data_IF_475367585764
#
_entry.id   IF_475367585764
#
_cell.length_a   1.000
_cell.length_b   1.000
_cell.length_c   1.000
_cell.angle_alpha   90.00
_cell.angle_beta   90.00
_cell.angle_gamma   90.00
#
_symmetry.space_group_name_H-M   'P 1'
#
loop_
_entity.id
_entity.type
_entity.pdbx_description
1 polymer ?
#
# COMPACT_ATOMS: atom_id res chain seq x y z
N UNK A 1 -27.33 91.81 -0.87
CA UNK A 1 -27.92 93.24 -0.87
C UNK A 1 -27.58 93.53 0.21
N UNK A 2 -26.44 94.31 0.68
CA UNK A 2 -25.94 95.77 0.59
C UNK A 2 -24.56 95.30 0.05
N UNK A 3 -23.70 95.69 -1.04
CA UNK A 3 -22.68 96.10 -1.23
C UNK A 3 -22.16 97.78 -1.62
N UNK A 4 -22.99 98.97 -0.75
CA UNK A 4 -22.97 100.07 -1.66
C UNK A 4 -22.59 101.69 0.44
N UNK A 5 -22.14 100.80 1.29
CA UNK A 5 -21.46 101.46 1.89
C UNK A 5 -20.13 101.07 2.19
N UNK A 6 -19.47 100.43 1.33
CA UNK A 6 -17.69 99.94 1.49
C UNK A 6 -17.15 101.03 0.98
N UNK A 7 -17.40 102.43 0.65
CA UNK A 7 -16.25 102.67 -0.44
C UNK A 7 -15.95 104.30 -0.13
N UNK A 8 -16.20 103.92 1.52
CA UNK A 8 -15.86 105.34 2.37
C UNK A 8 -15.11 104.76 3.31
N UNK A 9 -14.45 103.82 4.07
CA UNK A 9 -13.53 103.58 5.17
C UNK A 9 -12.26 104.05 5.15
N UNK A 10 -11.68 104.49 6.17
CA UNK A 10 -10.24 104.84 5.72
C UNK A 10 -9.63 104.16 6.47
N UNK A 11 -10.17 102.60 6.62
CA UNK A 11 -9.30 101.37 7.23
C UNK A 11 -8.88 100.25 6.35
N UNK A 12 -7.83 99.49 6.45
CA UNK A 12 -7.46 98.48 6.03
C UNK A 12 -8.09 96.82 6.33
N UNK A 13 -9.27 96.71 5.95
CA UNK A 13 -10.24 95.85 6.86
C UNK A 13 -9.20 94.72 5.66
N UNK A 14 -8.50 95.04 4.76
CA UNK A 14 -7.98 93.51 3.77
C UNK A 14 -7.12 92.92 4.69
N UNK A 15 -5.75 93.79 5.28
CA UNK A 15 -4.77 93.86 6.36
C UNK A 15 -5.16 92.93 8.04
N UNK A 16 -6.32 93.11 8.05
CA UNK A 16 -6.66 93.01 9.63
C UNK A 16 -7.82 91.52 9.49
N UNK A 17 -7.77 91.10 8.28
CA UNK A 17 -8.81 89.99 7.98
C UNK A 17 -8.05 88.56 7.78
N UNK A 18 -6.65 89.19 7.14
CA UNK A 18 -6.31 88.44 6.51
C UNK A 18 -5.48 87.25 7.50
N UNK A 19 -5.60 85.40 7.34
CA UNK A 19 -4.75 84.73 8.43
C UNK A 19 -3.67 84.75 8.65
N UNK A 20 -2.95 85.22 8.13
CA UNK A 20 -1.44 85.54 8.91
C UNK A 20 -1.43 86.83 9.40
N UNK A 21 -2.40 87.52 10.02
CA UNK A 21 -2.13 88.77 10.49
C UNK A 21 -1.58 88.80 12.03
N UNK A 22 -0.21 89.12 11.99
CA UNK A 22 0.32 89.33 13.31
C UNK A 22 0.77 90.60 13.93
N UNK A 23 -0.33 90.91 15.19
CA UNK A 23 0.00 92.40 15.39
C UNK A 23 1.44 93.12 15.88
N UNK A 24 2.50 92.25 16.41
CA UNK A 24 3.88 92.64 16.13
C UNK A 24 4.14 93.30 15.10
N UNK A 25 3.96 92.49 14.10
CA UNK A 25 4.68 92.23 12.33
C UNK A 25 3.71 94.06 12.12
N UNK A 26 2.59 94.18 12.14
CA UNK A 26 2.09 95.43 11.71
C UNK A 26 2.49 96.49 12.56
N UNK A 27 2.36 96.46 14.25
CA UNK A 27 3.30 97.75 14.88
C UNK A 27 4.29 97.71 14.36
N UNK A 28 5.28 97.10 14.07
CA UNK A 28 7.02 97.64 13.09
C UNK A 28 6.68 98.21 12.18
N UNK A 29 5.76 97.72 11.14
CA UNK A 29 5.13 97.92 9.96
C UNK A 29 4.77 99.87 10.17
N UNK A 30 4.36 99.73 10.98
CA UNK A 30 3.67 101.53 10.99
C UNK A 30 4.63 102.35 11.98
N UNK A 31 5.15 101.82 12.79
CA UNK A 31 6.73 102.83 13.58
C UNK A 31 7.48 102.96 12.84
N UNK A 32 8.18 101.85 11.64
CA UNK A 32 8.52 102.09 10.93
C UNK A 32 8.85 102.84 9.40
N UNK A 33 7.15 103.25 9.32
CA UNK A 33 6.58 104.01 8.54
C UNK A 33 5.87 105.13 8.41
N UNK A 34 6.24 105.95 9.87
CA UNK A 34 6.18 106.97 10.64
C UNK A 34 7.73 107.81 10.93
N UNK A 35 8.34 106.87 11.51
CA UNK A 35 9.56 107.31 11.71
C UNK A 35 10.82 107.20 10.89
N UNK A 36 11.48 108.25 10.61
CA UNK A 36 12.82 108.23 9.80
C UNK A 36 14.23 107.72 10.75
N UNK A 37 15.17 107.16 10.18
CA UNK A 37 16.34 107.01 10.86
C UNK A 37 17.04 107.47 11.27
N UNK A 38 16.70 108.94 11.57
CA UNK A 38 17.21 110.12 11.78
C UNK A 38 16.72 111.01 13.56
N UNK A 39 15.44 110.20 13.55
CA UNK A 39 14.53 111.15 14.48
C UNK A 39 14.79 110.51 16.15
N UNK A 40 15.21 111.44 16.51
CA UNK A 40 15.37 111.72 18.22
C UNK A 40 14.95 112.83 18.92
N UNK A 41 13.88 112.51 19.61
CA UNK A 41 13.27 111.11 19.99
C UNK A 41 11.88 110.41 18.88
N UNK A 42 12.33 109.00 19.02
CA UNK A 42 11.44 108.33 18.29
C UNK A 42 9.88 108.78 18.56
N UNK A 43 9.09 109.30 17.42
CA UNK A 43 7.38 109.55 17.84
C UNK A 43 6.44 108.24 17.81
N UNK A 44 6.39 107.56 18.68
CA UNK A 44 5.50 107.05 18.88
C UNK A 44 4.12 107.43 18.99
N UNK A 45 4.04 108.85 19.06
CA UNK A 45 2.24 109.27 19.55
C UNK A 45 1.59 109.57 18.12
N UNK A 46 2.22 109.40 16.91
CA UNK A 46 1.78 109.66 15.70
C UNK A 46 1.07 107.83 15.44
N UNK A 47 2.08 107.04 16.00
CA UNK A 47 1.50 105.23 15.75
C UNK A 47 0.17 105.55 16.40
N UNK A 48 0.66 105.24 17.58
CA UNK A 48 -0.33 105.16 18.27
C UNK A 48 -1.59 106.28 18.31
N UNK A 49 -2.06 106.85 18.43
CA UNK A 49 -2.92 107.89 17.67
C UNK A 49 -3.64 107.21 16.43
N UNK A 50 -3.51 106.47 15.22
CA UNK A 50 -3.73 106.19 13.98
C UNK A 50 -4.30 104.51 14.72
N UNK A 51 -3.51 103.74 15.48
CA UNK A 51 -4.05 102.83 16.14
C UNK A 51 -4.98 102.66 16.76
N UNK A 52 -4.93 103.57 17.63
CA UNK A 52 -6.24 103.66 18.26
C UNK A 52 -7.56 104.59 17.86
N UNK A 53 -7.22 105.08 16.37
CA UNK A 53 -8.30 105.65 15.56
C UNK A 53 -9.15 104.17 14.82
N UNK A 54 -8.08 103.24 14.29
CA UNK A 54 -8.66 102.47 13.71
C UNK A 54 -9.25 101.53 14.57
N UNK A 55 -8.62 101.27 15.88
CA UNK A 55 -9.70 100.46 16.57
C UNK A 55 -10.70 100.72 17.67
N UNK A 56 -11.07 102.43 17.63
CA UNK A 56 -12.46 103.12 17.84
C UNK A 56 -13.23 102.94 17.06
N UNK A 57 -12.51 103.30 15.76
CA UNK A 57 -13.68 103.36 14.56
C UNK A 57 -14.35 101.29 13.96
N UNK A 58 -13.15 100.70 13.68
CA UNK A 58 -13.70 99.14 14.40
C UNK A 58 -14.80 98.97 14.79
N UNK A 59 -14.35 98.99 16.24
CA UNK A 59 -15.12 99.18 17.52
C UNK A 59 -16.42 99.74 17.07
N UNK A 60 -16.65 100.99 17.04
CA UNK A 60 -18.07 101.59 16.92
C UNK A 60 -18.78 100.94 15.40
N UNK A 61 -17.56 99.95 14.54
CA UNK A 61 -18.13 100.01 13.20
C UNK A 61 -18.73 98.19 13.77
N UNK A 62 -18.04 97.41 14.58
CA UNK A 62 -18.78 96.19 15.31
C UNK A 62 -19.64 96.29 15.86
N UNK A 63 -19.87 97.68 16.80
CA UNK A 63 -20.79 97.19 17.71
C UNK A 63 -22.45 98.45 16.79
N UNK A 64 -21.88 99.13 15.96
CA UNK A 64 -23.06 99.53 14.86
C UNK A 64 -23.74 97.74 13.88
N UNK A 65 -22.83 97.11 13.45
CA UNK A 65 -23.21 96.15 13.21
C UNK A 65 -24.14 95.06 13.56
N UNK A 66 -23.21 94.85 14.93
CA UNK A 66 -23.76 93.98 16.01
C UNK A 66 -25.64 94.75 16.54
N UNK A 67 -25.21 95.44 16.93
CA UNK A 67 -26.26 96.08 17.44
C UNK A 67 -27.97 96.24 16.39
N UNK A 68 -27.06 96.34 14.83
CA UNK A 68 -28.24 96.84 13.80
C UNK A 68 -28.53 95.18 13.20
N UNK A 69 -27.57 94.23 13.62
CA UNK A 69 -27.88 92.97 13.45
C UNK A 69 -27.73 92.22 14.55
N UNK A 70 -28.53 92.23 15.40
CA UNK A 70 -27.81 91.32 16.80
C UNK A 70 -28.82 90.20 16.28
N UNK A 71 -30.34 90.70 16.27
CA UNK A 71 -30.76 89.21 15.99
C UNK A 71 -30.60 88.61 15.05
N UNK A 72 -30.25 88.46 13.52
CA UNK A 72 -29.72 87.77 13.06
C UNK A 72 -28.74 87.16 13.01
N UNK A 73 -27.80 87.61 13.93
CA UNK A 73 -26.24 87.09 14.47
C UNK A 73 -26.24 85.82 15.62
N UNK A 74 -27.60 86.45 16.72
CA UNK A 74 -27.94 85.74 17.80
C UNK A 74 -28.96 84.35 16.81
N UNK A 75 -29.57 84.34 15.85
CA UNK A 75 -30.49 83.16 15.34
C UNK A 75 -29.43 82.38 14.59
N UNK A 76 -28.55 82.74 13.53
CA UNK A 76 -27.39 82.37 13.03
C UNK A 76 -26.56 81.49 14.13
N UNK A 77 -26.10 81.82 14.99
CA UNK A 77 -25.14 81.31 16.02
C UNK A 77 -26.28 79.93 16.72
N UNK A 78 -27.29 80.42 16.94
CA UNK A 78 -28.33 79.45 17.31
C UNK A 78 -28.66 78.15 16.88
N UNK A 79 -28.86 78.46 15.26
CA UNK A 79 -29.15 77.76 14.42
C UNK A 79 -28.20 76.71 14.22
N UNK A 80 -26.58 77.46 14.12
CA UNK A 80 -25.62 76.83 13.90
C UNK A 80 -25.18 75.35 14.87
N UNK A 81 -25.40 76.28 16.62
CA UNK A 81 -25.12 75.49 17.35
C UNK A 81 -26.47 74.12 17.94
N UNK A 82 -27.30 74.49 17.50
CA UNK A 82 -28.52 73.58 17.06
C UNK A 82 -28.31 72.62 16.39
N UNK A 83 -28.10 72.87 15.04
CA UNK A 83 -27.83 72.35 14.21
C UNK A 83 -26.34 71.33 14.44
N UNK A 84 -25.25 72.14 14.76
CA UNK A 84 -23.81 70.71 15.29
C UNK A 84 -24.23 70.02 16.71
N UNK A 85 -24.97 70.31 17.25
CA UNK A 85 -25.79 69.84 18.49
C UNK A 85 -26.24 68.50 17.87
N UNK A 86 -27.52 68.45 17.14
CA UNK A 86 -28.05 67.68 16.29
C UNK A 86 -27.20 66.39 15.93
N UNK A 87 -25.93 66.87 15.09
CA UNK A 87 -25.28 66.19 14.25
C UNK A 87 -24.60 65.17 15.21
N UNK A 88 -23.82 65.87 16.30
CA UNK A 88 -23.21 65.73 16.95
C UNK A 88 -23.99 64.11 18.08
N UNK A 89 -25.29 64.50 18.08
CA UNK A 89 -26.24 63.45 18.90
C UNK A 89 -26.47 62.24 18.12
N UNK A 90 -26.52 62.67 16.84
CA UNK A 90 -26.86 61.30 15.71
C UNK A 90 -25.47 60.71 15.78
N UNK A 91 -24.38 61.32 15.19
CA UNK A 91 -22.82 60.30 15.28
C UNK A 91 -22.56 60.05 16.36
N UNK A 92 -22.82 60.31 18.25
CA UNK A 92 -22.68 59.82 19.04
C UNK A 92 -23.89 58.50 19.22
N UNK A 93 -25.45 58.83 18.27
CA UNK A 93 -26.00 57.92 18.99
C UNK A 93 -25.79 56.20 17.91
N UNK A 94 -25.05 56.71 16.93
CA UNK A 94 -24.62 55.95 15.60
C UNK A 94 -23.32 54.88 15.83
N UNK A 95 -22.70 55.60 16.80
CA UNK A 95 -21.41 55.23 17.23
C UNK A 95 -21.70 54.57 17.89
N UNK A 96 -22.58 55.11 19.25
CA UNK A 96 -23.04 53.92 20.29
C UNK A 96 -23.50 52.86 19.79
N UNK A 97 -24.46 52.94 18.83
CA UNK A 97 -25.30 51.32 18.30
C UNK A 97 -24.24 50.59 17.40
N UNK A 98 -22.91 51.40 17.16
CA UNK A 98 -22.01 50.12 16.35
C UNK A 98 -21.09 49.66 17.45
N UNK A 99 -20.93 50.09 18.31
CA UNK A 99 -19.91 49.88 19.57
C UNK A 99 -20.81 48.83 20.39
N UNK A 100 -22.06 48.73 20.08
CA UNK A 100 -22.57 48.00 21.18
C UNK A 100 -23.41 46.48 20.10
N UNK A 101 -23.17 46.98 18.92
CA UNK A 101 -22.79 46.00 17.64
C UNK A 101 -21.78 44.93 17.92
N UNK A 102 -20.36 45.38 17.81
CA UNK A 102 -19.31 45.22 17.45
C UNK A 102 -19.59 44.01 18.84
N UNK A 103 -19.59 44.77 20.34
CA UNK A 103 -19.23 43.80 21.44
C UNK A 103 -20.55 42.83 21.31
N UNK A 104 -21.70 42.74 20.91
CA UNK A 104 -22.65 41.93 20.06
C UNK A 104 -21.99 40.91 19.54
N UNK A 105 -21.50 40.74 18.24
CA UNK A 105 -20.56 40.21 17.31
C UNK A 105 -19.46 39.31 17.80
N UNK A 106 -18.80 40.49 18.97
CA UNK A 106 -17.42 39.84 19.38
C UNK A 106 -17.63 38.46 20.39
N UNK A 107 -19.33 38.48 21.47
CA UNK A 107 -19.62 37.54 22.23
C UNK A 107 -20.29 36.97 22.26
N UNK A 108 -21.13 36.82 20.41
CA UNK A 108 -21.59 36.11 19.92
C UNK A 108 -21.36 35.37 19.10
N UNK A 109 -20.32 35.88 18.39
CA UNK A 109 -19.56 34.70 17.07
C UNK A 109 -18.33 34.65 17.06
N UNK A 110 -17.53 35.39 17.93
CA UNK A 110 -15.85 35.15 18.04
C UNK A 110 -15.76 34.24 19.00
N UNK A 111 -16.54 34.44 19.93
CA UNK A 111 -16.21 33.66 21.41
C UNK A 111 -17.30 31.79 20.76
N UNK A 112 -17.88 31.86 19.92
CA UNK A 112 -18.69 30.78 19.40
C UNK A 112 -17.74 30.09 18.53
N UNK A 113 -16.67 31.02 17.51
CA UNK A 113 -15.91 30.39 16.86
C UNK A 113 -14.52 29.53 17.50
N UNK A 114 -14.04 30.19 18.16
CA UNK A 114 -13.02 29.85 19.45
C UNK A 114 -13.45 28.57 20.03
N UNK A 115 -14.48 28.34 20.43
CA UNK A 115 -15.10 27.41 20.95
C UNK A 115 -14.80 26.42 20.07
N UNK A 116 -15.62 26.53 19.04
CA UNK A 116 -15.93 25.64 17.75
C UNK A 116 -14.32 25.15 17.32
N UNK A 117 -13.62 25.86 17.07
CA UNK A 117 -12.06 25.45 16.86
C UNK A 117 -11.66 24.33 17.88
N UNK A 118 -11.70 24.99 18.92
CA UNK A 118 -11.17 23.67 20.08
C UNK A 118 -12.11 22.58 20.08
N UNK A 119 -13.42 22.83 19.95
CA UNK A 119 -14.41 21.27 19.18
C UNK A 119 -13.77 20.51 17.82
N UNK A 120 -13.64 21.51 17.31
CA UNK A 120 -13.44 20.97 15.63
C UNK A 120 -11.86 20.26 15.96
N UNK A 121 -10.92 20.50 16.59
CA UNK A 121 -9.56 19.95 17.07
C UNK A 121 -9.63 18.43 18.06
N UNK A 122 -10.74 18.56 19.16
CA UNK A 122 -11.04 17.75 19.91
C UNK A 122 -11.62 16.18 19.02
N UNK A 123 -12.52 17.26 18.04
CA UNK A 123 -13.29 15.70 16.85
C UNK A 123 -12.29 14.98 16.30
N UNK A 124 -11.10 16.20 15.56
CA UNK A 124 -10.51 15.59 14.65
C UNK A 124 -9.35 14.35 15.74
N UNK A 125 -8.97 15.21 16.80
CA UNK A 125 -8.18 14.11 17.79
C UNK A 125 -8.89 12.98 18.03
N UNK A 126 -10.43 12.60 17.80
CA UNK A 126 -11.20 11.53 18.58
C UNK A 126 -11.21 10.88 17.16
N UNK A 127 -11.56 11.25 15.98
CA UNK A 127 -11.75 10.61 14.81
C UNK A 127 -10.39 9.91 14.25
N UNK A 128 -9.35 10.25 14.64
CA UNK A 128 -8.20 9.76 14.29
C UNK A 128 -8.09 8.88 15.52
N UNK A 129 -8.26 8.86 16.87
CA UNK A 129 -8.09 7.63 17.29
C UNK A 129 -9.22 6.73 17.39
N UNK A 130 -10.62 7.46 17.28
CA UNK A 130 -11.33 5.76 16.92
C UNK A 130 -10.84 4.87 15.37
N UNK A 131 -10.27 5.71 14.42
CA UNK A 131 -9.65 5.04 13.15
C UNK A 131 -8.60 4.22 13.41
N UNK A 132 -7.78 5.06 14.23
CA UNK A 132 -6.39 3.99 14.43
C UNK A 132 -6.92 2.83 15.21
N UNK A 133 -8.07 3.06 16.54
CA UNK A 133 -8.23 1.64 16.94
C UNK A 133 -8.92 0.77 16.23
N UNK A 134 -10.00 1.16 15.59
CA UNK A 134 -10.59 0.27 14.71
C UNK A 134 -10.11 -0.96 13.58
N UNK A 135 -8.74 -0.28 13.03
CA UNK A 135 -7.91 -1.09 12.24
C UNK A 135 -6.78 -1.86 12.90
N UNK A 136 -6.26 -1.71 14.13
CA UNK A 136 -5.73 -1.99 15.63
C UNK A 136 -6.72 -3.26 15.60
N UNK A 137 -8.20 -2.84 15.96
CA UNK A 137 -8.85 -4.35 16.57
C UNK A 137 -9.00 -5.20 15.29
N UNK A 138 -8.95 -4.58 14.46
CA UNK A 138 -9.42 -5.92 12.79
C UNK A 138 -7.94 -6.64 12.63
N UNK A 139 -6.67 -5.94 12.73
CA UNK A 139 -5.53 -6.63 12.69
C UNK A 139 -5.24 -7.94 14.15
N UNK A 140 -5.91 -7.16 15.53
CA UNK A 140 -5.85 -8.47 16.08
C UNK A 140 -6.58 -9.44 15.83
N UNK A 141 -7.76 -9.23 15.92
CA UNK A 141 -9.24 -10.22 15.54
C UNK A 141 -8.52 -10.96 14.38
N UNK A 142 -7.99 -10.83 13.47
CA UNK A 142 -7.45 -11.04 12.09
C UNK A 142 -5.71 -12.18 12.69
N UNK A 143 -5.14 -11.65 13.33
CA UNK A 143 -4.28 -12.11 14.19
C UNK A 143 -4.45 -13.58 15.40
N UNK A 144 -5.48 -13.39 15.84
CA UNK A 144 -6.54 -14.45 16.76
C UNK A 144 -6.70 -15.52 16.04
N UNK A 145 -7.54 -14.54 15.03
CA UNK A 145 -7.76 -15.87 13.83
C UNK A 145 -7.26 -16.88 12.93
N UNK A 146 -5.92 -15.99 12.76
CA UNK A 146 -4.85 -17.04 12.41
C UNK A 146 -3.90 -17.59 13.58
N UNK A 147 -4.27 -17.23 14.49
CA UNK A 147 -3.62 -18.74 15.50
C UNK A 147 -4.79 -19.78 15.81
N UNK A 148 -5.76 -19.28 15.65
CA UNK A 148 -6.93 -20.57 15.78
C UNK A 148 -6.65 -21.42 14.67
N UNK A 149 -6.68 -20.81 13.58
CA UNK A 149 -6.50 -21.44 12.33
C UNK A 149 -5.02 -22.66 11.97
N UNK A 150 -4.18 -21.76 12.83
CA UNK A 150 -2.57 -22.26 12.82
C UNK A 150 -2.76 -23.85 13.88
N UNK A 151 -3.61 -23.75 15.04
CA UNK A 151 -3.43 -24.46 15.75
C UNK A 151 -4.41 -25.75 15.61
N UNK A 152 -5.53 -25.02 14.58
CA UNK A 152 -6.26 -26.42 13.52
C UNK A 152 -5.21 -27.40 12.72
N UNK A 153 -4.10 -26.69 12.15
CA UNK A 153 -3.16 -27.24 11.29
C UNK A 153 -2.46 -28.21 11.74
N UNK A 154 -1.81 -27.82 13.13
CA UNK A 154 -0.90 -28.59 14.02
C UNK A 154 -1.09 -29.54 14.59
N UNK A 155 -3.39 -29.49 14.99
CA UNK A 155 -3.38 -30.65 15.73
C UNK A 155 -3.36 -30.69 17.23
N UNK A 156 -2.61 -29.41 17.22
CA UNK A 156 -1.67 -28.81 18.78
C UNK A 156 -3.20 -28.44 19.81
N UNK A 157 -4.22 -27.91 19.22
CA UNK A 157 -5.60 -27.32 20.08
C UNK A 157 -6.62 -28.54 20.49
N UNK A 158 -6.21 -29.93 20.52
CA UNK A 158 -7.20 -30.84 21.15
C UNK A 158 -6.26 -31.64 22.61
N UNK A 159 -6.74 -31.53 23.62
CA UNK A 159 -6.07 -32.14 24.60
C UNK A 159 -6.34 -33.52 24.63
N UNK A 160 -6.39 -34.22 23.83
CA UNK A 160 -6.95 -35.74 23.42
C UNK A 160 -6.20 -36.17 22.37
N UNK A 161 -4.86 -36.63 21.88
CA UNK A 161 -4.80 -37.24 20.74
C UNK A 161 -5.39 -38.34 20.46
N UNK A 162 -6.03 -38.32 19.82
CA UNK A 162 -7.10 -39.05 19.36
C UNK A 162 -6.32 -39.81 18.03
N UNK A 163 -6.13 -40.66 17.87
CA UNK A 163 -4.89 -41.59 16.65
C UNK A 163 -5.73 -41.54 15.92
N UNK A 164 -5.95 -40.78 14.71
CA UNK A 164 -7.05 -40.94 13.31
C UNK A 164 -7.79 -39.66 13.09
N UNK A 165 -7.34 -38.29 14.64
CA UNK A 165 -8.20 -36.71 13.96
C UNK A 165 -7.67 -36.68 12.93
N UNK A 166 -8.57 -36.25 11.76
CA UNK A 166 -7.79 -35.85 10.15
C UNK A 166 -7.26 -34.28 10.22
N UNK A 167 -6.05 -34.02 10.38
CA UNK A 167 -5.42 -32.65 9.21
C UNK A 167 -6.35 -32.03 8.95
N UNK A 168 -7.07 -30.70 9.13
CA UNK A 168 -7.86 -30.03 8.41
C UNK A 168 -6.72 -29.35 7.04
N UNK A 169 -6.67 -30.00 6.01
CA UNK A 169 -5.91 -29.61 5.40
C UNK A 169 -6.76 -28.28 4.49
N UNK A 170 -8.02 -28.29 4.95
CA UNK A 170 -8.75 -27.29 4.74
C UNK A 170 -8.36 -25.49 5.59
N UNK A 171 -7.60 -26.17 6.74
CA UNK A 171 -7.82 -25.04 7.51
C UNK A 171 -6.12 -24.26 7.29
N UNK A 172 -5.09 -24.99 6.24
CA UNK A 172 -4.16 -24.57 5.24
C UNK A 172 -4.51 -23.26 4.48
N UNK A 173 -5.58 -23.73 3.84
CA UNK A 173 -6.16 -22.66 2.65
C UNK A 173 -6.79 -21.38 3.22
N UNK A 174 -7.57 -21.45 4.39
CA UNK A 174 -7.98 -20.49 5.34
C UNK A 174 -7.09 -19.57 5.60
N UNK A 175 -5.84 -20.19 6.40
CA UNK A 175 -4.64 -19.67 6.76
C UNK A 175 -3.73 -18.74 5.78
N UNK A 176 -4.21 -18.91 4.90
CA UNK A 176 -3.48 -18.15 3.54
C UNK A 176 -4.42 -16.89 2.88
N UNK A 177 -5.86 -17.39 3.12
CA UNK A 177 -6.59 -16.04 2.97
C UNK A 177 -6.53 -15.07 4.04
N UNK A 178 -6.65 -15.41 5.52
CA UNK A 178 -6.20 -14.53 6.47
C UNK A 178 -4.70 -13.96 6.01
N UNK A 179 -3.61 -14.57 6.25
CA UNK A 179 -2.26 -13.75 5.73
C UNK A 179 -2.68 -12.90 4.71
N UNK A 180 -3.20 -13.03 3.84
CA UNK A 180 -3.35 -12.36 2.48
C UNK A 180 -4.31 -11.18 3.29
N UNK A 181 -5.59 -11.31 3.67
CA UNK A 181 -6.14 -10.26 4.17
C UNK A 181 -5.02 -9.33 5.10
N UNK A 182 -4.50 -9.46 5.93
CA UNK A 182 -3.54 -9.17 6.78
C UNK A 182 -2.53 -8.01 5.81
N UNK A 183 -1.77 -9.18 4.75
CA UNK A 183 -1.00 -8.22 4.10
C UNK A 183 -1.81 -7.27 3.05
N UNK A 184 -2.55 -7.01 2.97
CA UNK A 184 -3.53 -6.08 2.19
C UNK A 184 -3.54 -5.03 3.15
N UNK A 185 -3.97 -5.32 4.57
CA UNK A 185 -4.17 -4.35 5.39
C UNK A 185 -2.68 -3.46 5.48
N UNK A 186 -1.41 -4.12 5.33
CA UNK A 186 -0.43 -3.45 5.76
C UNK A 186 -0.35 -3.00 4.23
N UNK A 187 -0.39 -3.35 3.29
CA UNK A 187 -0.09 -3.08 1.55
C UNK A 187 -1.16 -1.55 1.66
N UNK A 188 -2.25 -1.28 2.05
CA UNK A 188 -2.88 -0.41 2.46
C UNK A 188 -2.26 1.12 2.84
N UNK A 189 -1.14 1.33 3.13
CA UNK A 189 -0.56 2.59 3.82
C UNK A 189 -0.52 3.78 3.83
N UNK A 190 -1.52 3.80 2.67
CA UNK A 190 -1.51 5.49 1.79
C UNK A 190 -2.18 6.17 2.75
N UNK A 191 -2.31 7.54 2.70
CA UNK A 191 -3.22 8.82 3.12
C UNK A 191 -4.49 8.59 3.00
N UNK A 192 -4.90 8.29 4.41
CA UNK A 192 -6.77 8.04 3.89
C UNK A 192 -7.29 6.43 3.69
N UNK A 193 -6.27 5.74 4.16
CA UNK A 193 -6.14 3.83 3.45
C UNK A 193 -5.78 3.61 4.68
N UNK A 194 -6.83 2.47 4.97
CA UNK A 194 -6.86 1.99 6.52
C UNK A 194 -5.47 1.42 7.42
N UNK A 195 -4.62 1.17 6.76
CA UNK A 195 -2.96 0.51 6.94
C UNK A 195 -2.31 2.23 7.53
N UNK A 196 -2.52 3.64 7.36
CA UNK A 196 -2.45 4.49 7.36
C UNK A 196 -1.48 4.77 8.95
N UNK A 197 -0.50 4.27 9.47
CA UNK A 197 0.04 4.80 10.65
C UNK A 197 0.07 3.72 11.46
N UNK A 198 -0.42 2.32 10.93
CA UNK A 198 -0.13 0.87 11.67
C UNK A 198 1.09 0.68 12.25
N UNK A 199 2.27 1.16 11.30
CA UNK A 199 3.70 0.37 11.62
C UNK A 199 4.01 0.85 12.86
N UNK A 200 3.66 2.43 13.63
CA UNK A 200 3.90 3.05 13.96
C UNK A 200 3.38 2.25 15.83
N UNK A 201 2.49 1.91 15.60
CA UNK A 201 1.90 1.03 17.18
C UNK A 201 2.52 -0.24 17.28
N UNK A 202 3.17 -0.35 18.31
CA UNK A 202 4.16 -1.43 19.03
C UNK A 202 3.49 -2.81 18.94
N UNK A 203 2.37 -2.79 19.38
CA UNK A 203 1.35 -3.95 19.38
C UNK A 203 1.51 -4.31 18.19
N UNK A 204 1.21 -4.00 16.81
CA UNK A 204 0.98 -4.27 15.58
C UNK A 204 2.70 -5.04 15.27
N UNK A 205 3.62 -4.51 15.84
CA UNK A 205 4.70 -4.44 15.21
C UNK A 205 5.38 -5.82 15.86
N UNK A 206 5.14 -6.00 17.39
CA UNK A 206 5.03 -7.32 17.64
C UNK A 206 3.94 -8.59 17.83
N UNK A 207 2.91 -8.00 17.07
CA UNK A 207 1.85 -9.63 16.22
C UNK A 207 2.77 -9.46 15.15
N UNK A 208 3.40 -8.96 14.52
CA UNK A 208 4.01 -9.21 13.25
C UNK A 208 5.56 -10.12 13.38
N UNK A 209 5.77 -9.89 14.40
CA UNK A 209 7.40 -10.61 15.10
C UNK A 209 7.13 -11.85 15.43
N UNK A 210 6.10 -12.05 16.29
CA UNK A 210 5.75 -13.06 17.09
C UNK A 210 4.89 -13.73 16.58
N UNK A 211 3.75 -13.50 15.93
CA UNK A 211 2.93 -14.46 15.41
C UNK A 211 2.78 -14.37 13.40
N UNK A 212 2.87 -13.25 12.79
CA UNK A 212 2.60 -13.23 11.60
C UNK A 212 3.38 -13.91 10.78
N UNK A 213 4.95 -13.56 10.75
CA UNK A 213 6.24 -14.00 10.32
C UNK A 213 6.42 -15.27 10.46
N UNK A 214 6.26 -16.12 11.85
CA UNK A 214 6.37 -17.39 12.29
C UNK A 214 5.32 -18.46 11.58
N UNK A 215 3.99 -18.06 11.63
CA UNK A 215 2.96 -18.32 11.05
C UNK A 215 3.15 -18.57 9.89
N UNK A 216 3.40 -17.50 8.96
CA UNK A 216 3.62 -17.46 7.50
C UNK A 216 4.88 -18.83 7.08
N UNK A 217 5.50 -18.85 7.95
CA UNK A 217 6.92 -19.65 7.98
C UNK A 217 6.60 -21.47 8.16
N UNK A 218 5.52 -21.05 9.17
CA UNK A 218 4.87 -22.98 9.10
C UNK A 218 4.28 -23.52 8.38
N UNK A 219 3.31 -22.14 7.79
CA UNK A 219 2.50 -22.85 6.54
C UNK A 219 3.00 -22.82 4.78
N UNK A 220 4.12 -22.07 5.08
CA UNK A 220 5.16 -22.44 3.66
C UNK A 220 5.78 -24.02 3.95
N UNK A 221 6.59 -23.96 5.21
CA UNK A 221 7.30 -24.70 5.34
C UNK A 221 5.87 -26.60 5.41
N UNK A 222 5.17 -26.43 5.93
CA UNK A 222 3.90 -27.11 5.96
C UNK A 222 3.68 -27.95 4.48
N UNK A 223 3.23 -26.05 3.71
CA UNK A 223 2.49 -27.17 2.38
C UNK A 223 3.70 -27.26 1.38
N UNK A 224 5.27 -26.90 1.75
CA UNK A 224 6.22 -27.69 0.88
C UNK A 224 6.51 -28.92 1.41
N UNK A 225 6.19 -29.13 2.13
CA UNK A 225 6.03 -30.62 3.15
C UNK A 225 5.30 -31.65 2.24
N UNK A 226 3.86 -31.00 2.44
CA UNK A 226 2.74 -32.09 1.94
C UNK A 226 2.92 -32.73 0.29
N UNK A 227 3.87 -31.29 -0.53
CA UNK A 227 4.18 -31.75 -2.37
C UNK A 227 5.18 -32.69 -1.68
N UNK A 228 5.64 -32.35 -0.88
CA UNK A 228 7.27 -33.48 -0.95
C UNK A 228 7.08 -34.73 -0.71
N UNK A 229 6.25 -35.31 0.27
CA UNK A 229 5.12 -36.11 0.62
C UNK A 229 4.33 -36.93 -0.34
N UNK A 230 3.85 -36.61 -1.18
CA UNK A 230 3.36 -36.35 -2.10
C UNK A 230 3.52 -37.76 -2.63
N UNK A 231 2.55 -38.73 -2.60
CA UNK A 231 3.00 -40.52 -3.36
C UNK A 231 1.29 -41.17 -3.91
N UNK A 232 1.15 -41.41 -4.29
CA UNK A 232 0.03 -41.64 -4.92
C UNK A 232 0.05 -43.99 -5.80
N UNK A 233 1.69 -44.04 -6.28
CA UNK A 233 1.78 -44.80 -6.99
C UNK A 233 1.77 -46.06 -5.47
N UNK A 234 1.00 -47.43 -6.05
CA UNK A 234 0.85 -48.74 -5.21
C UNK A 234 1.65 -49.51 -5.42
N UNK A 235 2.65 -49.37 -6.50
CA UNK A 235 3.96 -50.05 -6.76
C UNK A 235 5.10 -50.60 -6.32
N UNK A 236 5.41 -49.36 -5.12
CA UNK A 236 6.36 -50.06 -4.28
C UNK A 236 5.82 -50.69 -2.87
N UNK A 237 4.89 -50.69 -2.76
CA UNK A 237 4.01 -51.45 -1.67
C UNK A 237 3.55 -52.97 -1.37
N UNK A 238 4.21 -53.50 -1.91
CA UNK A 238 3.73 -55.12 -2.10
C UNK A 238 2.88 -55.79 -0.58
N UNK A 239 2.79 -54.99 0.59
CA UNK A 239 2.16 -55.59 1.54
C UNK A 239 1.07 -54.45 2.11
N UNK A 240 0.54 -53.20 1.29
CA UNK A 240 -0.34 -52.14 1.71
C UNK A 240 -0.80 -51.95 0.62
N UNK A 241 -2.15 -52.10 -0.25
CA UNK A 241 -2.64 -51.31 -1.71
C UNK A 241 -3.34 -49.81 -0.57
N UNK A 242 -2.56 -48.57 -0.92
CA UNK A 242 -3.86 -47.35 -0.74
C UNK A 242 -5.04 -47.55 -0.85
N UNK A 243 -5.91 -47.49 0.33
CA UNK A 243 -7.35 -47.59 -0.05
C UNK A 243 -7.70 -46.60 -0.97
N UNK A 244 -8.98 -46.82 -1.40
CA UNK A 244 -9.24 -45.60 -2.56
C UNK A 244 -9.44 -44.05 -1.61
N UNK A 245 -9.82 -44.05 -0.41
CA UNK A 245 -9.70 -43.01 0.26
C UNK A 245 -8.59 -42.49 0.99
N UNK A 246 -7.56 -42.87 1.33
CA UNK A 246 -6.08 -42.59 1.46
C UNK A 246 -5.58 -41.83 0.02
N UNK A 247 -5.25 -42.32 -1.33
CA UNK A 247 -5.30 -41.42 -2.23
C UNK A 247 -6.53 -40.62 -2.90
N UNK A 248 -7.76 -40.67 -2.45
CA UNK A 248 -8.90 -39.39 -2.22
C UNK A 248 -7.64 -38.28 -1.59
N UNK A 249 -7.70 -38.63 -0.26
CA UNK A 249 -7.12 -37.47 0.69
C UNK A 249 -5.73 -36.92 0.85
N UNK A 250 -4.57 -37.75 0.34
CA UNK A 250 -3.49 -37.38 -0.69
C UNK A 250 -4.01 -36.27 -1.30
N UNK A 251 -4.80 -37.06 -2.22
CA UNK A 251 -5.34 -35.49 -3.54
C UNK A 251 -5.69 -34.11 -2.84
N UNK A 252 -6.68 -34.21 -1.96
CA UNK A 252 -6.96 -33.29 -1.54
C UNK A 252 -6.27 -32.52 -0.78
N UNK A 253 -5.21 -32.67 0.35
CA UNK A 253 -4.03 -32.39 0.82
C UNK A 253 -3.19 -31.67 0.08
N UNK A 254 -2.82 -32.09 -0.99
CA UNK A 254 -2.12 -31.54 -2.15
C UNK A 254 -2.78 -30.53 -3.33
N UNK A 255 -3.75 -31.05 -3.44
CA UNK A 255 -4.63 -29.33 -3.99
C UNK A 255 -4.73 -28.34 -2.96
N UNK A 256 -5.04 -28.55 -1.65
CA UNK A 256 -5.07 -27.72 -0.85
C UNK A 256 -3.52 -26.50 -0.61
N UNK A 257 -2.40 -27.48 -0.56
CA UNK A 257 -1.14 -27.33 0.10
C UNK A 257 -1.01 -26.49 -1.60
N UNK A 258 -1.21 -26.87 -2.86
CA UNK A 258 -0.80 -26.02 -4.01
C UNK A 258 -1.45 -24.41 -4.06
N UNK A 259 -2.85 -24.70 -3.54
CA UNK A 259 -3.71 -23.49 -3.62
C UNK A 259 -3.55 -22.53 -2.99
N UNK A 260 -2.75 -22.99 -1.70
CA UNK A 260 -1.89 -22.34 -0.73
C UNK A 260 -0.58 -21.69 -0.65
N UNK A 261 0.34 -22.29 -1.83
CA UNK A 261 1.24 -21.94 -2.11
C UNK A 261 0.96 -20.56 -3.26
N UNK A 262 0.26 -21.17 -4.07
CA UNK A 262 -0.46 -20.08 -5.07
C UNK A 262 -0.93 -18.78 -4.12
N UNK A 263 -1.55 -18.97 -3.40
CA UNK A 263 -2.33 -17.56 -2.78
C UNK A 263 -0.85 -17.20 -2.00
N UNK A 264 -0.18 -17.87 -1.46
CA UNK A 264 0.95 -16.87 -0.94
C UNK A 264 2.10 -16.48 -1.75
N UNK A 265 1.65 -17.24 -2.89
CA UNK A 265 2.90 -16.58 -3.91
C UNK A 265 3.24 -14.90 -3.83
N UNK A 266 4.20 -14.63 -3.73
CA UNK A 266 4.18 -12.75 -3.94
C UNK A 266 3.53 -12.04 -4.93
N UNK A 267 2.55 -11.62 -4.85
CA UNK A 267 1.65 -10.62 -5.61
C UNK A 267 3.09 -8.96 -5.55
N UNK A 268 3.77 -8.87 -4.31
CA UNK A 268 4.32 -8.13 -3.97
C UNK A 268 5.24 -7.13 -5.15
N UNK A 269 5.22 -7.90 -6.43
CA UNK A 269 6.17 -7.17 -7.44
C UNK A 269 4.95 -6.05 -8.47
N UNK A 270 3.65 -6.38 -8.25
CA UNK A 270 2.89 -6.17 -8.96
C UNK A 270 2.63 -4.52 -8.35
N UNK A 271 2.68 -3.84 -7.51
CA UNK A 271 2.72 -2.78 -6.66
C UNK A 271 3.54 -1.75 -6.97
N UNK A 272 4.98 -1.87 -8.48
CA UNK A 272 5.43 -0.91 -8.67
C UNK A 272 4.37 -0.52 -9.70
N UNK A 273 4.80 0.88 -9.96
CA UNK A 273 3.73 1.35 -10.92
C UNK A 273 4.26 1.00 -12.37
N UNK A 274 4.96 -0.13 -12.95
CA UNK A 274 5.19 -0.83 -14.33
C UNK A 274 4.40 -2.18 -14.38
N UNK A 275 3.69 -2.35 -13.67
CA UNK A 275 2.72 -3.55 -13.36
C UNK A 275 1.87 -4.03 -14.48
N UNK A 276 2.11 -3.51 -16.05
CA UNK A 276 1.38 -3.84 -16.82
C UNK A 276 1.94 -5.03 -17.99
N UNK A 277 2.75 -5.17 -17.50
CA UNK A 277 3.62 -6.14 -18.18
C UNK A 277 4.75 -7.07 -17.68
N UNK A 278 4.67 -7.36 -16.61
CA UNK A 278 5.18 -8.91 -15.77
C UNK A 278 3.79 -9.35 -15.36
N UNK A 279 3.88 -10.86 -16.44
CA UNK A 279 3.40 -11.86 -16.45
C UNK A 279 3.67 -12.27 -15.21
N UNK A 280 2.61 -12.56 -13.87
CA UNK A 280 2.45 -13.04 -13.09
C UNK A 280 3.27 -14.20 -12.71
N UNK A 281 3.83 -14.68 -12.35
CA UNK A 281 4.26 -16.20 -12.26
C UNK A 281 4.28 -16.47 -10.54
N UNK A 282 3.86 -17.77 -10.48
CA UNK A 282 3.76 -18.17 -9.03
C UNK A 282 4.88 -18.78 -8.58
N UNK A 283 5.82 -18.10 -8.26
CA UNK A 283 7.58 -18.37 -7.95
C UNK A 283 7.46 -19.28 -6.96
N UNK A 284 7.14 -19.34 -5.79
CA UNK A 284 7.31 -20.26 -4.54
C UNK A 284 6.36 -21.64 -4.67
N UNK A 285 5.40 -21.13 -6.08
CA UNK A 285 4.88 -22.89 -6.53
C UNK A 285 5.74 -23.15 -7.54
N UNK A 286 6.44 -22.79 -8.33
CA UNK A 286 7.33 -23.65 -8.96
C UNK A 286 8.69 -24.26 -8.27
N UNK A 287 9.22 -22.86 -7.65
CA UNK A 287 10.26 -23.69 -6.69
C UNK A 287 9.56 -25.01 -5.54
N UNK A 288 8.69 -25.23 -5.30
CA UNK A 288 8.61 -26.42 -5.06
C UNK A 288 8.23 -27.45 -5.39
N UNK A 289 7.90 -27.17 -6.67
CA UNK A 289 7.66 -28.14 -7.96
C UNK A 289 8.69 -28.60 -8.30
N UNK A 290 9.82 -27.53 -8.46
CA UNK A 290 11.03 -28.01 -9.23
C UNK A 290 11.87 -28.83 -7.99
N UNK A 291 11.94 -28.30 -6.80
CA UNK A 291 12.79 -29.40 -6.20
C UNK A 291 12.11 -30.22 -5.73
N UNK A 292 10.65 -30.91 -5.71
CA UNK A 292 10.04 -32.19 -6.11
C UNK A 292 10.92 -32.95 -7.19
N UNK A 293 10.15 -32.37 -8.36
CA UNK A 293 11.59 -32.80 -9.43
C UNK A 293 13.05 -33.30 -9.19
N UNK A 294 13.43 -32.11 -8.89
CA UNK A 294 14.88 -32.54 -8.23
C UNK A 294 15.63 -33.63 -7.43
N UNK A 295 14.59 -33.55 -6.44
CA UNK A 295 14.43 -34.42 -5.68
C UNK A 295 14.28 -36.07 -5.77
N UNK A 296 13.31 -35.86 -7.09
CA UNK A 296 12.48 -37.51 -7.32
C UNK A 296 13.93 -37.54 -8.33
N UNK A 297 14.54 -36.94 -9.39
CA UNK A 297 15.23 -37.12 -10.06
C UNK A 297 16.76 -37.62 -9.75
N UNK A 298 17.06 -37.14 -8.47
CA UNK A 298 18.53 -37.29 -7.99
C UNK A 298 18.69 -38.31 -7.21
N UNK A 299 17.42 -38.98 -6.58
CA UNK A 299 16.97 -40.42 -5.56
C UNK A 299 17.06 -41.43 -6.63
N UNK A 300 16.38 -40.88 -7.84
CA UNK A 300 16.15 -42.56 -8.63
C UNK A 300 17.23 -42.50 -9.46
N UNK A 301 18.51 -41.63 -9.82
CA UNK A 301 19.67 -41.95 -10.31
C UNK A 301 20.49 -42.34 -9.88
N UNK A 302 20.84 -41.79 -8.44
CA UNK A 302 21.47 -42.57 -7.75
C UNK A 302 21.51 -43.95 -6.92
N UNK A 303 19.94 -44.54 -6.88
CA UNK A 303 19.42 -45.73 -6.93
C UNK A 303 19.50 -46.60 -8.39
N UNK A 304 18.88 -46.40 -9.17
CA UNK A 304 19.43 -47.09 -9.94
C UNK A 304 21.23 -46.76 -10.58
N UNK A 305 21.63 -46.14 -10.38
CA UNK A 305 23.55 -46.02 -10.48
C UNK A 305 24.08 -47.35 -9.65
N UNK A 306 23.44 -47.53 -8.69
CA UNK A 306 23.43 -48.39 -7.51
C UNK A 306 22.94 -49.97 -8.05
N UNK A 307 22.30 -49.88 -8.38
CA UNK A 307 21.20 -51.13 -9.04
C UNK A 307 22.19 -51.96 -10.41
N UNK A 308 22.61 -50.77 -10.64
CA UNK A 308 23.39 -51.79 -12.16
C UNK A 308 24.80 -51.86 -11.50
N UNK A 309 25.27 -51.59 -10.71
CA UNK A 309 26.54 -52.18 -10.26
C UNK A 309 26.16 -53.45 -9.00
N UNK A 310 25.02 -53.58 -8.55
CA UNK A 310 24.66 -54.53 -7.66
C UNK A 310 23.48 -55.06 -8.53
N UNK A 311 22.86 -56.02 -9.45
CA UNK A 311 22.09 -56.85 -10.52
C UNK A 311 20.97 -57.34 -9.85
N UNK A 312 21.43 -58.38 -8.35
CA UNK A 312 20.32 -58.79 -7.48
C UNK A 312 19.06 -57.74 -7.35
N UNK A 313 19.58 -56.36 -6.94
CA UNK A 313 18.90 -55.19 -6.33
C UNK A 313 17.35 -54.36 -7.97
N UNK A 314 18.17 -54.68 -8.95
CA UNK A 314 17.82 -53.94 -10.67
C UNK A 314 15.98 -54.01 -10.51
N UNK A 315 15.61 -55.21 -10.15
CA UNK A 315 14.13 -55.43 -10.29
C UNK A 315 13.51 -54.59 -9.18
N UNK A 316 13.89 -54.45 -8.14
CA UNK A 316 12.71 -53.93 -7.34
C UNK A 316 13.40 -52.40 -7.44
N UNK A 317 14.64 -51.86 -7.47
CA UNK A 317 15.09 -50.66 -7.63
C UNK A 317 13.73 -50.05 -9.40
N UNK A 318 14.44 -50.93 -10.21
CA UNK A 318 12.97 -50.25 -11.47
C UNK A 318 11.55 -49.93 -11.09
N UNK A 319 11.07 -51.05 -9.82
CA UNK A 319 9.57 -50.82 -9.47
C UNK A 319 9.75 -49.56 -8.93
N UNK A 320 10.63 -49.21 -7.74
CA UNK A 320 10.73 -47.71 -7.41
C UNK A 320 10.67 -46.56 -8.16
N UNK A 321 11.44 -46.42 -9.46
CA UNK A 321 11.30 -45.66 -10.17
C UNK A 321 10.01 -45.72 -11.21
N UNK A 322 9.18 -46.32 -11.58
CA UNK A 322 8.06 -46.75 -11.86
C UNK A 322 6.97 -46.01 -11.32
N UNK A 323 7.38 -46.29 -10.07
CA UNK A 323 6.48 -45.78 -8.87
C UNK A 323 6.71 -43.92 -8.79
N UNK A 324 7.92 -43.92 -8.90
CA UNK A 324 7.89 -42.48 -8.60
C UNK A 324 7.52 -41.68 -10.44
N UNK A 325 8.01 -42.28 -11.39
CA UNK A 325 7.23 -41.88 -12.84
C UNK A 325 6.04 -41.64 -12.79
N UNK A 326 4.77 -42.53 -12.19
CA UNK A 326 3.37 -42.77 -12.05
C UNK A 326 3.01 -41.83 -10.98
N UNK A 327 3.75 -41.25 -9.95
CA UNK A 327 3.37 -40.16 -9.14
C UNK A 327 3.80 -38.96 -9.54
N UNK A 328 4.72 -39.03 -10.69
CA UNK A 328 4.41 -37.88 -11.28
C UNK A 328 3.40 -37.40 -12.82
N UNK A 329 3.44 -38.89 -13.25
CA UNK A 329 1.74 -38.31 -13.99
C UNK A 329 0.77 -38.24 -12.86
N UNK A 330 0.57 -38.63 -12.30
CA UNK A 330 -0.27 -38.42 -11.33
C UNK A 330 -0.18 -36.55 -10.64
N UNK A 331 0.55 -35.94 -10.60
CA UNK A 331 0.98 -34.90 -10.37
C UNK A 331 0.05 -33.91 -11.34
N UNK A 332 0.67 -34.60 -12.52
CA UNK A 332 0.71 -33.41 -14.14
C UNK A 332 -1.21 -33.91 -14.02
N UNK A 333 -1.62 -34.62 -13.76
CA UNK A 333 -3.00 -34.73 -13.83
C UNK A 333 -4.13 -33.91 -12.79
N UNK A 334 -2.99 -33.95 -11.80
CA UNK A 334 -3.65 -33.29 -11.06
C UNK A 334 -3.68 -31.53 -10.72
N UNK A 335 -2.43 -30.87 -11.29
CA UNK A 335 -2.23 -29.95 -12.05
C UNK A 335 -2.96 -29.68 -12.62
N UNK A 336 -3.00 -30.29 -13.95
CA UNK A 336 -4.06 -29.70 -15.16
C UNK A 336 -5.49 -29.99 -14.32
N UNK A 337 -5.80 -30.86 -13.21
CA UNK A 337 -7.64 -30.53 -12.69
C UNK A 337 -7.74 -29.72 -11.94
N UNK A 338 -6.64 -28.29 -11.23
CA UNK A 338 -7.08 -27.73 -10.44
C UNK A 338 -6.78 -26.22 -11.16
N UNK A 339 -8.47 -25.43 -10.78
CA UNK A 339 -8.57 -24.01 -11.35
C UNK A 339 -8.08 -23.61 -10.36
N UNK A 340 -7.23 -22.22 -10.42
CA UNK A 340 -6.59 -21.55 -9.67
C UNK A 340 -8.01 -20.90 -8.82
N UNK A 341 -7.74 -20.54 -7.13
CA UNK A 341 -9.08 -19.89 -6.74
C UNK A 341 -8.43 -18.16 -7.03
N UNK A 342 -9.62 -17.22 -7.14
CA UNK A 342 -9.57 -16.59 -7.24
C UNK A 342 -8.34 -15.47 -6.53
N UNK A 343 -7.70 -15.01 -6.67
CA UNK A 343 -6.22 -13.96 -6.02
C UNK A 343 -6.59 -12.90 -5.61
N UNK A 344 -6.65 -12.50 -4.24
CA UNK A 344 -7.43 -10.75 -4.34
C UNK A 344 -6.61 -9.91 -4.09
N UNK A 345 -4.87 -10.00 -4.92
CA UNK A 345 -4.23 -9.31 -5.33
C UNK A 345 -3.74 -8.90 -6.27
N UNK A 346 -4.93 -10.16 -7.76
CA UNK A 346 -4.58 -9.69 -9.05
C UNK A 346 -5.89 -8.67 -9.05
N UNK A 347 -5.58 -7.68 -9.89
CA UNK A 347 -6.47 -7.24 -10.42
C UNK A 347 -7.61 -7.59 -11.44
N UNK A 348 -7.41 -8.22 -12.00
CA UNK A 348 -8.34 -8.72 -13.24
C UNK A 348 -8.16 -10.57 -13.39
N UNK A 349 -9.19 -10.96 -13.68
CA UNK A 349 -9.45 -12.83 -13.90
C UNK A 349 -8.31 -13.12 -15.49
N UNK A 350 -7.81 -12.09 -15.92
CA UNK A 350 -7.42 -12.34 -17.07
C UNK A 350 -5.78 -12.84 -16.71
N UNK A 351 -5.00 -12.26 -16.07
CA UNK A 351 -3.88 -12.59 -15.56
C UNK A 351 -3.55 -14.28 -14.87
N UNK A 352 -4.80 -14.66 -14.33
CA UNK A 352 -4.69 -15.63 -13.60
C UNK A 352 -4.70 -17.02 -14.59
N UNK A 353 -3.65 -18.60 -14.66
CA UNK A 353 -3.51 -19.46 -15.38
C UNK A 353 -4.35 -20.19 -15.73
N UNK A 354 -4.73 -20.34 -16.46
CA UNK A 354 -6.30 -21.18 -17.12
C UNK A 354 -5.92 -22.39 -16.25
N UNK A 355 -4.55 -23.49 -15.97
CA UNK A 355 -4.10 -24.36 -15.01
C UNK A 355 -2.52 -24.21 -14.34
N UNK A 356 -2.68 -24.47 -13.10
CA UNK A 356 -1.34 -24.36 -12.66
C UNK A 356 0.05 -25.26 -13.36
N UNK A 357 -0.64 -26.13 -14.70
CA UNK A 357 0.37 -26.90 -15.08
C UNK A 357 1.06 -25.81 -15.86
N UNK A 358 0.24 -25.01 -17.25
CA UNK A 358 0.92 -23.64 -17.80
C UNK A 358 2.17 -22.96 -17.30
N UNK A 359 2.34 -22.19 -16.12
CA UNK A 359 3.15 -21.85 -15.57
C UNK A 359 4.63 -23.06 -15.41
N UNK A 360 4.53 -23.83 -14.96
CA UNK A 360 5.27 -24.58 -14.65
C UNK A 360 5.96 -25.71 -15.99
N UNK A 361 5.17 -25.86 -16.76
CA UNK A 361 5.45 -26.39 -18.30
C UNK A 361 6.40 -25.29 -19.03
N UNK A 362 5.82 -23.70 -19.22
CA UNK A 362 6.79 -22.55 -19.41
C UNK A 362 7.90 -22.24 -19.00
N UNK A 363 8.30 -22.88 -17.80
CA UNK A 363 9.74 -22.70 -17.17
C UNK A 363 10.52 -23.34 -17.17
N UNK A 364 9.94 -24.76 -17.13
CA UNK A 364 10.74 -25.79 -17.96
C UNK A 364 11.29 -26.43 -19.25
N UNK A 365 10.28 -25.33 -20.34
CA UNK A 365 10.24 -25.36 -21.38
C UNK A 365 9.89 -26.53 -21.84
N UNK A 366 9.11 -27.52 -21.41
CA UNK A 366 8.68 -28.95 -21.62
C UNK A 366 6.98 -29.04 -21.77
N UNK A 367 6.78 -30.08 -22.63
CA UNK A 367 5.81 -30.19 -23.00
C UNK A 367 4.91 -31.78 -21.92
N UNK A 368 5.50 -32.23 -21.35
CA UNK A 368 5.17 -33.17 -19.92
C UNK A 368 6.23 -33.49 -19.15
N UNK A 369 6.09 -33.37 -17.57
CA UNK A 369 6.10 -33.46 -16.50
C UNK A 369 7.03 -35.13 -17.05
N UNK A 370 6.28 -36.25 -17.56
CA UNK A 370 7.21 -37.57 -17.14
C UNK A 370 8.03 -37.86 -18.75
N UNK A 371 8.00 -37.24 -19.64
CA UNK A 371 8.80 -36.77 -20.63
C UNK A 371 10.51 -36.10 -20.09
N UNK A 372 10.34 -35.30 -19.57
CA UNK A 372 11.47 -34.21 -18.37
C UNK A 372 12.18 -35.13 -17.65
N UNK A 373 11.56 -36.24 -17.40
CA UNK A 373 11.87 -37.00 -15.86
C UNK A 373 12.81 -38.12 -16.57
N UNK A 374 12.38 -39.05 -17.88
CA UNK A 374 13.06 -40.17 -18.66
C UNK A 374 14.13 -39.29 -19.08
N UNK A 375 14.17 -38.21 -19.64
CA UNK A 375 15.23 -37.40 -20.48
C UNK A 375 16.16 -36.81 -19.76
N UNK A 376 16.14 -36.43 -18.94
CA UNK A 376 16.96 -36.01 -17.54
C UNK A 376 17.47 -37.00 -16.85
N UNK A 377 16.98 -38.41 -16.33
CA UNK A 377 17.32 -39.36 -15.96
C UNK A 377 18.11 -40.12 -17.17
N UNK A 378 18.15 -40.15 -18.28
CA UNK A 378 19.23 -41.13 -19.40
C UNK A 378 20.48 -40.04 -19.55
N UNK A 379 20.24 -38.85 -19.50
CA UNK A 379 21.18 -38.13 -19.70
C UNK A 379 22.01 -37.97 -18.86
N UNK A 380 21.93 -38.28 -17.20
CA UNK A 380 22.77 -38.50 -15.93
C UNK A 380 23.17 -40.26 -15.92
N UNK A 381 22.32 -41.03 -16.46
CA UNK A 381 22.53 -42.20 -16.16
C UNK A 381 23.98 -43.02 -17.16
N UNK A 382 23.65 -42.26 -18.23
CA UNK A 382 24.82 -42.05 -19.58
C UNK A 382 26.02 -42.26 -18.63
N UNK A 383 26.29 -40.97 -18.05
CA UNK A 383 27.30 -40.95 -17.49
C UNK A 383 27.92 -41.82 -16.48
N UNK A 384 26.71 -42.18 -15.37
CA UNK A 384 26.87 -43.03 -14.33
C UNK A 384 27.43 -44.44 -15.11
N UNK A 385 26.92 -45.22 -16.05
CA UNK A 385 27.26 -46.51 -16.81
C UNK A 385 28.64 -46.49 -17.57
N UNK A 386 28.81 -45.17 -18.14
CA UNK A 386 30.04 -44.84 -18.98
C UNK A 386 31.56 -45.12 -17.07
N UNK A 387 31.29 -44.64 -16.04
CA UNK A 387 32.15 -44.37 -15.18
C UNK A 387 32.11 -45.76 -14.60
N UNK A 388 30.88 -47.14 -14.46
CA UNK A 388 31.22 -48.23 -14.09
C UNK A 388 31.49 -49.03 -15.20
N UNK A 389 31.76 -49.06 -16.44
CA UNK A 389 32.13 -49.62 -17.39
C UNK A 389 33.75 -49.31 -17.39
N UNK A 390 33.95 -48.08 -16.93
CA UNK A 390 35.95 -47.37 -17.36
C UNK A 390 36.39 -47.97 -16.08
N UNK A 391 35.72 -47.99 -14.66
CA UNK A 391 35.92 -48.58 -13.63
C UNK A 391 36.70 -49.94 -13.83
N UNK A 392 36.05 -50.49 -14.38
CA UNK A 392 36.18 -52.56 -14.75
C UNK A 392 35.90 -53.29 -13.75
N UNK A 393 36.12 -54.74 -13.81
CA UNK A 393 35.82 -54.98 -12.75
C UNK A 393 34.65 -56.32 -12.84
N UNK A 394 33.95 -57.28 -11.97
CA UNK A 394 33.38 -57.79 -11.95
C UNK A 394 31.70 -57.23 -12.03
N UNK A 395 31.46 -56.07 -11.73
CA UNK A 395 29.96 -55.27 -12.13
C UNK A 395 29.87 -54.75 -13.66
N UNK A 396 30.94 -54.57 -14.08
CA UNK A 396 31.43 -53.93 -15.68
C UNK A 396 30.99 -55.49 -16.84
N UNK A 397 31.49 -56.65 -16.21
CA UNK A 397 31.71 -57.71 -16.79
C UNK A 397 30.21 -58.90 -16.11
N UNK A 398 29.57 -58.09 -15.47
CA UNK A 398 27.96 -58.79 -15.43
C UNK A 398 27.45 -58.21 -15.77
N UNK A 399 27.36 -56.63 -15.89
CA UNK A 399 26.30 -56.17 -17.08
C UNK A 399 26.71 -56.17 -18.10
N UNK A 400 28.14 -56.58 -18.77
CA UNK A 400 28.05 -57.13 -20.53
C UNK A 400 27.30 -58.39 -20.50
N UNK A 401 27.41 -59.51 -19.78
CA UNK A 401 26.79 -60.54 -20.11
C UNK A 401 25.22 -60.52 -19.69
N UNK A 402 24.95 -60.07 -18.87
CA UNK A 402 23.36 -59.47 -18.85
C UNK A 402 22.42 -58.14 -19.63
N UNK A 403 23.48 -57.93 -20.75
CA UNK A 403 22.62 -56.55 -21.32
C UNK A 403 21.64 -56.47 -22.02
N UNK A 404 21.28 -57.82 -22.37
CA UNK A 404 19.69 -58.39 -22.87
C UNK A 404 19.19 -57.89 -21.73
N UNK A 405 19.02 -58.71 -20.70
CA UNK A 405 17.98 -58.43 -19.75
C UNK A 405 17.70 -57.21 -18.91
N UNK A 406 18.99 -56.26 -18.45
CA UNK A 406 18.85 -55.18 -18.30
C UNK A 406 18.12 -54.30 -19.59
N UNK A 407 18.40 -54.56 -20.89
CA UNK A 407 17.08 -53.83 -21.76
C UNK A 407 15.93 -53.90 -21.71
N UNK A 408 15.61 -55.26 -21.65
CA UNK A 408 14.66 -55.71 -21.22
C UNK A 408 13.90 -54.78 -19.84
N UNK A 409 14.34 -55.22 -19.06
CA UNK A 409 13.53 -54.79 -17.77
C UNK A 409 14.03 -53.25 -17.48
N UNK A 410 14.67 -52.75 -18.73
CA UNK A 410 14.68 -51.01 -18.42
C UNK A 410 13.20 -50.39 -19.24
N UNK A 411 13.01 -51.29 -20.35
CA UNK A 411 12.26 -51.30 -21.36
C UNK A 411 10.42 -51.44 -20.96
N UNK A 412 10.72 -52.40 -19.70
CA UNK A 412 9.23 -52.64 -19.01
C UNK A 412 9.29 -51.73 -17.84
N UNK A 413 10.00 -51.37 -17.30
CA UNK A 413 10.46 -50.21 -16.38
C UNK A 413 9.66 -48.73 -16.71
N UNK A 414 9.98 -48.30 -18.06
CA UNK A 414 9.33 -47.44 -18.73
C UNK A 414 7.94 -47.27 -18.81
N UNK A 415 7.64 -48.54 -19.78
CA UNK A 415 6.11 -48.74 -20.13
C UNK A 415 5.10 -48.54 -18.40
N UNK A 416 5.60 -49.73 -17.95
CA UNK A 416 5.08 -49.38 -16.22
C UNK A 416 4.86 -48.08 -16.13
N UNK A 417 6.11 -47.39 -16.01
CA UNK A 417 6.15 -46.03 -15.27
C UNK A 417 5.16 -45.16 -16.03
N UNK A 418 5.04 -45.47 -17.34
CA UNK A 418 4.20 -44.24 -18.26
C UNK A 418 2.46 -45.12 -18.20
N UNK A 419 2.63 -45.86 -17.54
CA UNK A 419 0.93 -46.33 -17.08
C UNK A 419 0.17 -45.31 -16.16
N UNK A 420 -0.66 -44.64 -16.35
CA UNK A 420 -1.19 -43.91 -15.46
C UNK A 420 -1.80 -45.03 -13.74
N UNK A 421 -1.43 -44.46 -12.57
CA UNK A 421 -1.90 -45.28 -11.49
C UNK A 421 -3.51 -45.50 -11.49
N UNK A 422 -3.48 -47.05 -10.98
CA UNK A 422 -4.97 -47.52 -10.65
C UNK A 422 -5.78 -46.12 -9.76
N UNK A 423 -7.05 -45.90 -11.00
CA UNK A 423 -7.46 -45.27 -9.77
C UNK A 423 -7.68 -43.52 -10.45
N UNK A 424 -6.92 -43.00 -11.49
CA UNK A 424 -6.92 -41.70 -12.43
C UNK A 424 -7.45 -42.64 -13.87
N UNK A 425 -8.87 -41.63 -14.12
CA UNK A 425 -9.44 -41.78 -15.63
C UNK A 425 -8.33 -41.01 -16.12
N UNK A 426 -7.15 -42.31 -16.57
CA UNK A 426 -6.73 -41.52 -18.07
C UNK A 426 -7.66 -40.55 -18.78
N UNK A 427 -7.20 -39.49 -19.62
CA UNK A 427 -7.64 -38.49 -20.02
C UNK A 427 -7.45 -39.49 -21.37
N UNK A 428 -8.88 -39.26 -21.87
CA UNK A 428 -9.25 -40.09 -23.61
C UNK A 428 -8.17 -40.40 -24.28
N UNK A 429 -7.73 -41.72 -24.60
CA UNK A 429 -6.30 -41.86 -24.70
C UNK A 429 -5.74 -42.91 -25.41
N UNK A 430 -6.09 -44.06 -24.50
CA UNK A 430 -5.73 -45.23 -24.39
C UNK A 430 -4.37 -45.60 -25.88
N UNK A 431 -4.94 -45.48 -26.86
CA UNK A 431 -4.46 -46.12 -28.36
C UNK A 431 -3.30 -45.13 -28.59
N UNK A 432 -3.25 -43.94 -28.61
CA UNK A 432 -1.88 -42.99 -28.60
C UNK A 432 -0.68 -42.80 -27.88
N UNK A 433 -0.92 -43.36 -26.56
CA UNK A 433 -0.05 -43.52 -25.24
C UNK A 433 0.98 -44.42 -25.50
N UNK A 434 0.90 -45.38 -25.84
CA UNK A 434 1.95 -46.39 -26.36
C UNK A 434 3.40 -45.76 -27.55
N UNK A 435 2.31 -45.20 -28.76
CA UNK A 435 3.70 -45.38 -29.42
C UNK A 435 4.19 -43.35 -28.98
N UNK A 436 3.53 -42.81 -28.21
CA UNK A 436 4.42 -41.68 -27.94
C UNK A 436 5.43 -42.02 -26.73
N UNK A 437 5.57 -43.15 -25.98
CA UNK A 437 6.31 -43.41 -24.96
C UNK A 437 8.08 -44.02 -25.99
N UNK A 438 7.34 -44.99 -26.88
CA UNK A 438 8.89 -45.53 -27.50
C UNK A 438 10.27 -44.91 -27.73
N UNK A 439 9.84 -43.08 -28.32
CA UNK A 439 11.34 -42.34 -27.67
C UNK A 439 11.76 -42.22 -26.73
N UNK A 440 10.79 -41.91 -25.40
CA UNK A 440 11.22 -42.32 -23.97
C UNK A 440 12.06 -43.37 -23.80
N UNK A 441 11.35 -44.51 -24.05
CA UNK A 441 12.13 -46.07 -23.78
C UNK A 441 13.52 -46.01 -24.59
N UNK A 442 13.71 -45.26 -26.04
CA UNK A 442 14.42 -45.68 -27.15
C UNK A 442 15.35 -44.62 -26.45
N UNK A 443 15.49 -44.01 -25.62
CA UNK A 443 16.20 -42.91 -24.84
C UNK A 443 16.85 -43.35 -23.51
N UNK A 444 15.70 -44.47 -23.15
CA UNK A 444 16.21 -44.42 -22.03
C UNK A 444 17.25 -46.03 -22.33
N UNK A 445 16.93 -46.93 -22.62
CA UNK A 445 17.74 -48.19 -23.41
C UNK A 445 19.00 -47.49 -23.92
N UNK A 446 18.85 -46.35 -24.67
CA UNK A 446 19.93 -45.84 -25.21
C UNK A 446 21.16 -45.29 -23.91
N UNK A 447 20.66 -44.34 -23.73
CA UNK A 447 21.58 -44.34 -22.36
C UNK A 447 21.93 -45.67 -21.82
N UNK A 448 21.49 -46.48 -21.08
CA UNK A 448 22.26 -47.81 -20.80
C UNK A 448 23.28 -48.36 -21.79
N UNK A 449 22.74 -49.05 -23.03
CA UNK A 449 23.17 -49.60 -24.02
C UNK A 449 24.48 -48.55 -24.82
N UNK A 450 23.98 -47.55 -25.14
CA UNK A 450 25.16 -46.74 -25.63
C UNK A 450 26.58 -46.94 -24.97
N UNK A 451 26.68 -47.06 -23.85
CA UNK A 451 27.94 -47.12 -23.19
C UNK A 451 28.40 -48.83 -22.91
N UNK A 452 27.29 -49.67 -22.77
CA UNK A 452 28.31 -50.81 -22.96
C UNK A 452 29.01 -51.36 -24.60
N UNK A 453 28.97 -50.49 -25.38
CA UNK A 453 29.27 -50.83 -26.86
C UNK A 453 27.93 -51.05 -27.72
N UNK A 454 28.15 -51.22 -29.13
CA UNK A 454 26.76 -51.74 -30.23
C UNK A 454 27.26 -53.40 -30.26
#
# INVERSE_FOLDING_TARGET
>A
MTSADEENSYIDYETFLSPTFSPSSFANSLVLGTNNPTDTPLDLSTPLSRVLFDAQEINTHIDTLTTKSALPLLSHTQDQTESSQRIVQEIDSQVASLNDGFKRLEKEVLVRYETAEEVQTVASRLWETVRLGRVVARCLQLGRQLEIQLSEIGNTGAPVKVPGAKEDHKALVRCSNTLLNIRELFQKSGPGEEGHGLERIEVVRTLQTSIINPAERVVLSRSQQLIREFSMSNLSSSSNTSTYAQTRDTKERTDSALKTLYLLSSASGLNSKNAKKLNWEPDLLVQSLQDYLRTALTSSLASLSRALATLPTLDRTLLEVSARCQNLLALESLLASIQPPAHPNLPSDDMAPANFLQPLLTSLETGSLPSYFWRTLAGGLTTKVQEIINKGGVSARTLRSNRNSVRDAIRECVVKGSRAPAGITALKGEKKADASWEREVAVMVGSVMGPLGR
#
